data_IF_502252573299
#
_entry.id   IF_502252573299
#
_cell.length_a   1.000
_cell.length_b   1.000
_cell.length_c   1.000
_cell.angle_alpha   90.00
_cell.angle_beta   90.00
_cell.angle_gamma   90.00
#
_symmetry.space_group_name_H-M   'P 1'
#
loop_
_entity.id
_entity.type
_entity.pdbx_description
1 polymer ?
#
# COMPACT_ATOMS: atom_id res chain seq x y z
N UNK A 1 -3.45 -9.10 19.00
CA UNK A 1 -4.18 -10.23 17.75
C UNK A 1 -4.10 -9.04 16.46
N UNK A 2 -3.75 -8.96 15.04
CA UNK A 2 -3.88 -8.47 14.15
C UNK A 2 -5.41 -8.92 13.35
N UNK A 3 -6.22 -8.17 13.87
CA UNK A 3 -7.02 -7.87 12.72
C UNK A 3 -7.46 -7.71 11.49
N UNK A 4 -7.53 -8.27 10.35
CA UNK A 4 -7.63 -8.24 9.19
C UNK A 4 -9.11 -7.32 8.91
N UNK A 5 -8.83 -6.39 8.04
CA UNK A 5 -10.10 -5.60 8.13
C UNK A 5 -10.33 -5.23 6.68
N UNK A 6 -11.24 -5.98 6.07
CA UNK A 6 -11.96 -6.24 5.42
C UNK A 6 -13.16 -4.81 4.92
N UNK A 7 -13.11 -3.90 3.74
CA UNK A 7 -13.85 -2.59 3.51
C UNK A 7 -14.09 -2.39 2.06
N UNK A 8 -15.71 -2.54 1.62
CA UNK A 8 -15.84 -2.14 0.36
C UNK A 8 -15.41 -1.19 0.02
N UNK A 9 -15.09 -0.56 -1.11
CA UNK A 9 -14.61 0.69 -1.90
C UNK A 9 -14.32 0.76 -3.29
N UNK A 10 -15.63 1.27 -3.32
CA UNK A 10 -16.08 1.16 -4.87
C UNK A 10 -16.47 -0.15 -5.32
N UNK A 11 -16.86 -1.17 -4.93
CA UNK A 11 -16.86 -2.27 -5.24
C UNK A 11 -15.93 -3.62 -5.17
N UNK A 12 -14.66 -2.78 -4.77
CA UNK A 12 -13.38 -3.00 -4.58
C UNK A 12 -13.53 -3.64 -3.04
N UNK A 13 -13.33 -5.00 -2.62
CA UNK A 13 -12.88 -5.36 -1.25
C UNK A 13 -11.28 -5.33 -1.23
N UNK A 14 -11.37 -4.34 -0.31
CA UNK A 14 -9.79 -3.70 0.67
C UNK A 14 -9.46 -4.09 1.63
N UNK A 15 -8.39 -5.06 1.22
CA UNK A 15 -8.01 -5.33 3.08
C UNK A 15 -6.72 -4.50 3.49
N UNK A 16 -7.15 -4.20 4.77
CA UNK A 16 -6.35 -3.25 5.65
C UNK A 16 -6.10 -4.23 6.83
N UNK A 17 -4.61 -3.96 7.36
CA UNK A 17 -3.89 -4.01 8.44
C UNK A 17 -4.85 -3.32 9.94
N UNK A 18 -5.37 -4.30 11.00
CA UNK A 18 -5.42 -3.68 12.00
C UNK A 18 -4.35 -2.41 12.27
N UNK A 19 -3.75 -2.01 11.97
CA UNK A 19 -2.69 -0.92 12.14
C UNK A 19 -2.98 0.52 10.76
N UNK A 20 -4.25 -0.19 10.13
CA UNK A 20 -4.58 0.71 8.77
C UNK A 20 -3.41 0.61 7.57
N UNK A 21 -2.88 -0.11 7.42
CA UNK A 21 -2.06 -0.68 6.05
C UNK A 21 -2.87 -1.17 4.94
N UNK A 22 -2.40 -0.61 3.85
CA UNK A 22 -3.49 -1.25 3.05
C UNK A 22 -2.51 -1.90 1.73
N UNK A 23 -3.51 -3.13 1.53
CA UNK A 23 -2.72 -4.01 0.71
C UNK A 23 -2.31 -4.29 -0.91
N UNK A 24 -1.69 -2.65 -1.01
CA UNK A 24 -1.74 -2.80 -2.50
C UNK A 24 -1.30 -3.93 -3.73
N UNK A 25 -0.39 -4.98 -2.98
CA UNK A 25 -0.38 -5.86 -3.93
C UNK A 25 -1.68 -6.75 -3.89
N UNK A 26 -2.52 -7.38 -3.10
CA UNK A 26 -3.89 -7.82 -3.82
C UNK A 26 -4.87 -7.00 -4.08
N UNK A 27 -4.63 -5.93 -4.13
CA UNK A 27 -5.53 -4.89 -5.05
C UNK A 27 -4.60 -4.89 -6.69
N UNK A 28 -4.05 -4.65 -7.23
CA UNK A 28 -2.74 -4.28 -8.55
C UNK A 28 -3.22 -5.44 -8.90
N UNK A 29 -2.77 -6.95 -8.21
CA UNK A 29 -3.50 -8.19 -8.44
C UNK A 29 -4.88 -8.47 -9.25
N UNK A 30 -5.76 -7.63 -8.31
CA UNK A 30 -7.01 -7.90 -9.27
C UNK A 30 -7.06 -6.96 -10.33
N UNK A 31 -6.45 -5.63 -10.54
CA UNK A 31 -6.12 -5.18 -11.40
C UNK A 31 -5.46 -5.48 -12.68
N UNK A 32 -4.83 -6.54 -12.55
CA UNK A 32 -3.84 -7.06 -13.38
C UNK A 32 -2.72 -5.87 -13.43
N UNK A 33 -2.18 -4.93 -12.68
CA UNK A 33 -1.45 -4.00 -12.66
C UNK A 33 -0.53 -4.50 -11.79
N UNK A 34 0.97 -3.41 -11.66
CA UNK A 34 1.65 -3.59 -10.65
C UNK A 34 1.33 -2.17 -9.69
N UNK A 35 1.96 -2.60 -8.25
CA UNK A 35 1.55 -1.51 -7.29
C UNK A 35 2.16 -0.48 -7.73
N UNK A 36 3.52 -0.91 -8.15
CA UNK A 36 4.01 0.19 -8.49
C UNK A 36 4.20 0.91 -9.60
N UNK A 37 2.83 0.53 -10.48
CA UNK A 37 2.41 1.85 -11.85
C UNK A 37 1.76 1.97 -10.84
N UNK A 38 0.60 2.36 -10.01
CA UNK A 38 0.51 3.45 -9.20
C UNK A 38 0.90 4.28 -8.29
N UNK A 39 2.12 3.65 -7.72
CA UNK A 39 3.04 5.19 -7.34
C UNK A 39 3.80 5.89 -8.03
N UNK A 40 3.58 5.31 -9.33
CA UNK A 40 4.78 6.25 -10.53
C UNK A 40 3.54 7.34 -11.16
N UNK A 41 2.53 7.34 -10.87
CA UNK A 41 1.34 8.25 -11.18
C UNK A 41 1.35 9.43 -10.58
N UNK A 42 1.31 10.49 -11.68
CA UNK A 42 2.06 12.16 -11.08
C UNK A 42 0.70 12.44 -9.91
N UNK A 43 -0.55 11.84 -10.00
CA UNK A 43 -1.10 12.00 -9.31
C UNK A 43 -1.13 11.88 -7.73
N UNK A 44 -0.68 10.24 -7.58
CA UNK A 44 -0.13 9.57 -6.26
C UNK A 44 0.54 10.12 -5.94
N UNK A 45 1.71 10.37 -6.37
CA UNK A 45 2.94 11.63 -6.06
C UNK A 45 2.63 12.33 -5.38
N UNK A 46 1.99 13.30 -6.24
CA UNK A 46 1.14 14.80 -5.52
C UNK A 46 0.82 14.53 -4.31
N UNK A 47 -0.04 13.73 -3.96
CA UNK A 47 -1.06 13.06 -2.98
C UNK A 47 -0.05 12.85 -1.76
N UNK A 48 1.02 11.75 -2.45
CA UNK A 48 1.64 11.39 -1.17
C UNK A 48 2.85 12.63 -0.73
N UNK A 49 2.99 13.27 -1.52
CA UNK A 49 3.67 14.74 -0.99
C UNK A 49 3.36 15.33 -0.22
N UNK A 50 2.17 15.48 -0.51
CA UNK A 50 0.93 16.60 0.13
C UNK A 50 0.79 16.33 1.99
N UNK A 51 0.62 14.84 2.18
CA UNK A 51 0.48 14.10 3.18
C UNK A 51 2.28 14.13 4.14
N UNK A 52 3.07 13.82 3.01
CA UNK A 52 4.40 14.16 3.54
C UNK A 52 4.35 15.20 4.12
N UNK A 53 4.16 16.47 3.47
CA UNK A 53 4.31 18.01 3.76
C UNK A 53 3.61 18.10 5.40
N UNK A 54 2.32 17.82 5.40
CA UNK A 54 1.62 17.66 6.44
C UNK A 54 1.93 17.28 7.64
N UNK A 55 2.03 15.94 7.78
CA UNK A 55 2.74 15.12 8.66
C UNK A 55 4.50 15.23 9.05
N UNK A 56 4.95 16.10 8.21
CA UNK A 56 6.41 16.23 8.01
C UNK A 56 7.37 15.29 8.06
N UNK A 57 6.97 13.84 7.49
CA UNK A 57 7.72 12.88 7.23
C UNK A 57 8.02 12.50 5.83
N UNK A 58 9.08 11.90 5.76
CA UNK A 58 9.37 11.09 4.18
C UNK A 58 8.67 10.37 3.89
N UNK A 59 8.66 10.16 2.51
CA UNK A 59 7.79 9.21 2.01
C UNK A 59 8.20 7.69 1.83
N UNK A 60 9.26 7.46 2.29
CA UNK A 60 9.42 5.89 3.33
C UNK A 60 8.51 5.38 4.42
N UNK A 61 7.79 6.77 5.57
CA UNK A 61 7.08 6.48 6.11
C UNK A 61 5.55 6.04 5.96
N UNK A 62 4.86 6.29 4.94
CA UNK A 62 3.86 5.52 4.53
C UNK A 62 3.69 4.40 3.31
N UNK A 63 4.92 4.04 3.01
CA UNK A 63 5.02 3.01 1.81
C UNK A 63 6.16 2.16 2.90
N UNK A 64 5.11 0.66 2.98
CA UNK A 64 5.93 0.04 3.47
C UNK A 64 6.25 -1.20 2.56
N UNK A 65 7.19 -1.48 1.81
CA UNK A 65 7.51 -2.83 1.31
C UNK A 65 7.62 -3.84 1.80
N UNK A 66 7.11 -4.54 2.12
CA UNK A 66 7.41 -6.30 2.22
C UNK A 66 7.89 -7.42 0.87
N UNK A 67 8.89 -7.53 1.18
CA UNK A 67 9.31 -8.74 -0.41
C UNK A 67 8.82 -9.81 0.71
N UNK A 68 7.83 -10.37 -0.27
CA UNK A 68 7.52 -12.89 -0.14
C UNK A 68 8.89 -12.97 -0.16
N UNK A 69 9.59 -13.26 1.13
CA UNK A 69 10.24 -14.39 1.20
C UNK A 69 11.72 -14.57 0.55
N UNK A 70 13.08 -14.26 1.35
CA UNK A 70 14.20 -15.04 0.71
C UNK A 70 14.05 -15.79 1.79
N UNK A 71 13.95 -17.64 1.17
CA UNK A 71 14.20 -18.26 2.22
C UNK A 71 15.68 -18.39 1.56
N UNK A 72 16.67 -18.37 2.74
CA UNK A 72 17.91 -18.20 2.89
C UNK A 72 18.04 -19.87 3.19
N UNK A 73 18.18 -20.99 2.42
CA UNK A 73 18.74 -22.03 3.02
C UNK A 73 19.99 -22.01 2.79
N UNK A 74 20.93 -21.76 4.12
CA UNK A 74 22.16 -21.66 4.63
C UNK A 74 22.65 -22.30 5.89
#
# INVERSE_FOLDING_TARGET
MKALIEKDYEGLLVQFTGEGWFNATAVAERYGKRPNDWLVLVSTQEYIAAICEHHKVSRTHFIKTKRGNTNFSG
#
